data_IF_612182019868
#
_entry.id   IF_612182019868
#
_cell.length_a   1.000
_cell.length_b   1.000
_cell.length_c   1.000
_cell.angle_alpha   90.00
_cell.angle_beta   90.00
_cell.angle_gamma   90.00
#
_symmetry.space_group_name_H-M   'P 1'
#
loop_
_entity.id
_entity.type
_entity.pdbx_description
1 polymer ?
#
# COMPACT_ATOMS: atom_id res chain seq x y z
N UNK A 1 -10.72 15.16 -16.87
CA UNK A 1 -10.82 14.91 -15.33
C UNK A 1 -9.90 14.43 -14.70
N UNK A 2 -9.04 15.10 -13.98
CA UNK A 2 -7.57 14.57 -13.41
C UNK A 2 -8.15 13.90 -12.22
N UNK A 3 -7.69 13.10 -12.08
CA UNK A 3 -7.56 11.83 -11.07
C UNK A 3 -5.89 11.68 -10.34
N UNK A 4 -6.22 11.82 -8.90
CA UNK A 4 -4.93 11.81 -8.00
C UNK A 4 -4.93 10.59 -7.28
N UNK A 5 -3.75 9.97 -7.19
CA UNK A 5 -3.39 8.46 -7.23
C UNK A 5 -4.05 8.05 -6.04
N UNK A 6 -4.22 6.83 -5.70
CA UNK A 6 -4.74 5.69 -4.34
C UNK A 6 -3.05 5.58 -4.33
N UNK A 7 -3.11 5.93 -2.47
CA UNK A 7 -2.02 5.23 -2.21
C UNK A 7 -2.20 3.50 -1.69
N UNK A 8 -1.93 3.13 -2.09
CA UNK A 8 -1.80 1.29 -1.79
C UNK A 8 -0.75 0.69 -1.03
N UNK A 9 -0.71 0.36 0.24
CA UNK A 9 0.21 -0.22 1.22
C UNK A 9 0.30 -1.97 1.07
N UNK A 10 0.56 -2.59 1.56
CA UNK A 10 0.47 -3.98 0.95
C UNK A 10 1.63 -4.41 2.75
N UNK A 11 1.30 -4.56 3.74
CA UNK A 11 1.72 -5.46 4.50
C UNK A 11 2.17 -6.77 4.78
N UNK A 12 2.52 -7.04 6.08
CA UNK A 12 2.78 -8.22 6.65
C UNK A 12 1.97 -9.19 6.87
N UNK A 13 0.67 -8.54 7.13
CA UNK A 13 -0.40 -9.74 8.10
C UNK A 13 -1.08 -10.66 6.44
N UNK A 14 -1.67 -11.48 7.21
CA UNK A 14 -2.41 -12.19 6.08
C UNK A 14 -3.56 -11.75 6.01
N UNK A 15 -3.79 -11.88 4.54
CA UNK A 15 -4.32 -11.72 3.40
C UNK A 15 -4.12 -11.05 2.25
N UNK A 16 -2.82 -11.39 1.90
CA UNK A 16 -2.09 -11.08 0.63
C UNK A 16 -2.89 -11.36 -0.75
N UNK A 17 -4.20 -12.19 -0.74
CA UNK A 17 -4.70 -12.24 -1.54
C UNK A 17 -5.74 -11.34 -1.99
N UNK A 18 -6.12 -10.69 -0.98
CA UNK A 18 -7.03 -9.28 -1.16
C UNK A 18 -6.36 -8.06 -1.38
N UNK A 19 -5.44 -7.52 -0.66
CA UNK A 19 -4.23 -6.96 -1.96
C UNK A 19 -4.31 -7.00 -3.12
N UNK A 20 -3.92 -8.48 -3.32
CA UNK A 20 -3.57 -8.37 -5.03
C UNK A 20 -5.13 -8.08 -5.83
N UNK A 21 -5.94 -8.74 -5.45
CA UNK A 21 -7.38 -8.55 -5.87
C UNK A 21 -7.57 -7.22 -5.83
N UNK A 22 -7.55 -6.57 -4.97
CA UNK A 22 -7.82 -4.58 -5.06
C UNK A 22 -6.67 -4.26 -6.00
N UNK A 23 -5.61 -4.95 -6.21
CA UNK A 23 -4.57 -3.98 -6.89
C UNK A 23 -4.66 -4.37 -8.53
N UNK A 24 -5.06 -5.46 -8.47
CA UNK A 24 -6.00 -6.06 -10.01
C UNK A 24 -7.04 -5.06 -10.87
N UNK A 25 -8.27 -4.88 -9.31
CA UNK A 25 -8.81 -3.89 -10.05
C UNK A 25 -8.55 -2.83 -9.98
N UNK A 26 -7.68 -1.77 -9.52
CA UNK A 26 -7.41 -0.91 -9.77
C UNK A 26 -6.81 -0.49 -11.21
N UNK A 27 -6.02 -1.75 -10.83
CA UNK A 27 -4.88 -1.60 -12.16
C UNK A 27 -5.81 -2.09 -13.34
N UNK A 28 -6.96 -2.70 -13.78
CA UNK A 28 -7.26 -3.04 -14.52
C UNK A 28 -8.09 -1.81 -14.66
N UNK A 29 -8.83 -1.24 -13.79
CA UNK A 29 -9.64 0.23 -14.23
C UNK A 29 -8.91 1.18 -14.40
N UNK A 30 -7.54 1.27 -14.95
CA UNK A 30 -6.58 2.26 -14.91
C UNK A 30 -6.69 3.76 -13.89
N UNK A 31 -6.67 3.14 -12.80
CA UNK A 31 -6.81 4.05 -11.44
C UNK A 31 -5.04 4.76 -11.19
N UNK A 32 -4.56 5.63 -11.12
CA UNK A 32 -3.66 6.09 -10.42
C UNK A 32 -3.25 5.57 -9.47
N UNK A 33 -2.14 4.34 -9.24
CA UNK A 33 -2.36 3.93 -8.01
C UNK A 33 -0.69 4.06 -7.47
N UNK A 34 0.16 4.37 -6.31
CA UNK A 34 1.10 4.76 -5.42
C UNK A 34 1.74 3.25 -4.72
N UNK A 35 2.15 2.53 -5.14
CA UNK A 35 2.65 1.23 -4.53
C UNK A 35 3.00 0.97 -3.89
N UNK A 36 3.22 0.83 -2.53
CA UNK A 36 4.01 0.40 -1.46
C UNK A 36 3.91 -0.69 -0.77
N UNK A 37 5.25 -1.39 -0.73
CA UNK A 37 4.92 -2.98 -0.46
C UNK A 37 6.08 -3.38 1.02
N UNK A 38 5.65 -3.23 2.02
CA UNK A 38 6.74 -3.49 3.02
C UNK A 38 7.55 -5.18 2.79
N UNK A 39 8.44 -4.85 3.74
CA UNK A 39 9.61 -6.57 3.36
C UNK A 39 8.47 -7.70 4.09
N UNK A 40 7.98 -7.30 5.05
CA UNK A 40 6.93 -8.67 5.40
C UNK A 40 5.59 -8.55 4.88
N UNK A 41 5.21 -7.49 3.81
CA UNK A 41 4.26 -7.64 2.83
C UNK A 41 4.94 -8.31 1.58
N UNK A 42 6.28 -8.19 1.45
CA UNK A 42 6.57 -9.41 0.13
C UNK A 42 6.58 -10.69 1.01
N UNK A 43 6.80 -10.98 1.96
CA UNK A 43 6.95 -12.03 2.63
C UNK A 43 5.81 -12.93 2.39
N UNK A 44 4.73 -12.19 2.20
CA UNK A 44 3.24 -12.95 2.59
C UNK A 44 2.81 -12.94 1.15
N UNK A 45 3.02 -12.44 0.36
CA UNK A 45 2.88 -12.67 -1.12
C UNK A 45 3.24 -13.93 -1.36
N UNK A 46 4.77 -14.06 -1.04
CA UNK A 46 5.18 -14.96 -1.68
C UNK A 46 5.31 -16.03 -0.99
N UNK A 47 4.63 -16.39 0.22
CA UNK A 47 3.79 -17.67 0.99
C UNK A 47 2.18 -17.72 0.73
N UNK A 48 1.39 -16.80 0.57
CA UNK A 48 0.15 -16.64 0.38
C UNK A 48 -0.01 -16.99 -0.71
N UNK A 49 0.37 -15.97 -2.03
CA UNK A 49 -0.63 -16.03 -3.45
C UNK A 49 0.82 -16.20 -4.86
N UNK A 50 2.13 -16.97 -3.79
CA UNK A 50 3.60 -17.65 -4.89
C UNK A 50 3.57 -16.22 -5.20
N UNK A 51 3.65 -15.00 -5.08
CA UNK A 51 4.33 -13.68 -5.86
C UNK A 51 5.44 -13.23 -5.00
N UNK A 52 6.76 -13.81 -5.96
CA UNK A 52 7.50 -12.98 -5.27
C UNK A 52 8.73 -12.05 -5.71
N UNK A 53 7.80 -11.22 -6.50
CA UNK A 53 8.72 -9.74 -7.05
C UNK A 53 8.16 -9.21 -7.59
N UNK A 54 8.56 -7.97 -8.03
CA UNK A 54 7.36 -6.83 -8.81
C UNK A 54 6.83 -7.19 -9.66
N UNK A 55 7.95 -7.76 -10.80
CA UNK A 55 7.39 -8.28 -11.93
C UNK A 55 5.76 -9.62 -12.14
N UNK A 56 6.37 -10.27 -10.96
CA UNK A 56 5.31 -11.34 -10.80
C UNK A 56 3.90 -10.84 -10.24
N UNK A 57 4.18 -10.09 -9.35
CA UNK A 57 2.95 -8.53 -9.01
C UNK A 57 2.16 -8.55 -10.34
N UNK A 58 3.13 -7.50 -11.12
CA UNK A 58 2.89 -6.75 -12.22
C UNK A 58 2.02 -8.25 -12.99
N UNK A 59 2.18 -9.30 -13.19
CA UNK A 59 1.72 -10.60 -14.07
C UNK A 59 0.32 -10.71 -13.65
N UNK A 60 0.01 -11.01 -12.17
CA UNK A 60 -0.84 -11.32 -11.26
C UNK A 60 -2.12 -10.36 -11.46
N UNK A 61 -1.61 -8.99 -11.84
CA UNK A 61 -2.61 -7.78 -11.67
C UNK A 61 -3.10 -6.85 -13.26
N UNK A 62 -3.54 -7.78 -14.19
CA UNK A 62 -3.83 -7.20 -15.27
C UNK A 62 -2.76 -7.35 -16.38
N UNK A 63 -1.33 -7.00 -16.02
CA UNK A 63 -0.39 -6.94 -16.63
C UNK A 63 -0.10 -6.11 -17.37
N UNK A 64 -0.36 -4.45 -17.54
CA UNK A 64 -0.54 -3.69 -17.73
C UNK A 64 -0.61 -2.40 -16.58
N UNK A 65 0.51 -1.90 -16.05
CA UNK A 65 0.70 -0.72 -14.76
C UNK A 65 1.07 0.40 -15.55
N UNK A 66 0.76 0.85 -16.72
CA UNK A 66 0.46 2.19 -17.32
C UNK A 66 0.08 3.21 -16.28
N UNK A 67 -0.75 3.00 -15.02
CA UNK A 67 -1.55 3.73 -14.13
C UNK A 67 -0.88 3.35 -12.75
N UNK A 68 -0.01 2.56 -12.85
CA UNK A 68 0.53 2.06 -11.63
C UNK A 68 2.02 2.61 -11.28
N UNK A 69 2.36 3.36 -10.24
CA UNK A 69 4.03 3.74 -9.68
C UNK A 69 4.28 3.52 -8.61
N UNK A 70 5.55 2.83 -8.57
CA UNK A 70 6.10 1.69 -7.06
C UNK A 70 6.70 2.66 -6.62
N UNK A 71 7.19 2.71 -5.09
CA UNK A 71 8.04 3.55 -4.39
C UNK A 71 8.87 2.52 -3.23
N UNK A 72 9.83 2.69 -2.76
CA UNK A 72 10.26 1.83 -2.31
C UNK A 72 9.71 2.16 -0.67
N UNK A 73 9.67 1.17 0.50
CA UNK A 73 9.06 1.93 1.59
C UNK A 73 9.92 2.23 2.47
N UNK A 74 11.45 2.28 2.46
CA UNK A 74 12.91 2.26 2.91
C UNK A 74 12.77 4.02 2.65
N UNK A 75 12.05 4.65 1.47
CA UNK A 75 12.35 5.75 0.61
C UNK A 75 11.43 6.75 0.98
N UNK A 76 11.77 7.48 2.86
CA UNK A 76 10.91 8.12 3.74
C UNK A 76 10.89 9.58 3.20
N UNK A 77 11.02 9.83 2.65
CA UNK A 77 11.11 11.18 1.65
C UNK A 77 10.32 11.49 -0.10
N UNK A 78 9.67 9.92 -0.47
CA UNK A 78 9.30 9.87 -1.54
C UNK A 78 7.98 10.50 -1.23
N UNK A 79 7.35 10.85 -2.97
CA UNK A 79 6.29 11.74 -2.92
C UNK A 79 4.84 11.35 -2.15
N UNK A 80 4.70 9.89 -1.36
CA UNK A 80 3.70 9.57 -0.80
C UNK A 80 3.88 10.01 0.86
N UNK A 81 4.93 10.69 0.99
CA UNK A 81 5.22 11.04 2.31
C UNK A 81 4.99 12.47 2.50
N UNK A 82 4.65 13.71 1.42
CA UNK A 82 4.93 14.71 1.10
C UNK A 82 3.28 15.30 1.50
N UNK A 83 2.60 16.17 1.73
CA UNK A 83 1.84 16.93 2.17
C UNK A 83 1.11 17.71 1.37
N UNK A 84 2.34 17.89 0.16
CA UNK A 84 1.80 18.88 -1.28
C UNK A 84 1.61 17.67 -2.51
N UNK A 85 1.82 16.83 -1.98
CA UNK A 85 1.22 15.46 -3.18
C UNK A 85 -0.36 15.03 -3.03
N UNK A 86 -1.19 15.57 -3.64
CA UNK A 86 -2.75 15.19 -3.38
C UNK A 86 -2.33 13.79 -3.77
N UNK A 87 -3.27 13.58 -2.78
CA UNK A 87 -3.95 11.82 -3.74
C UNK A 87 -5.18 11.97 -3.36
N UNK A 88 -6.07 10.67 -3.80
CA UNK A 88 -7.22 10.08 -3.27
C UNK A 88 -7.44 9.29 -2.07
N UNK A 89 -6.96 9.41 -1.54
CA UNK A 89 -6.82 8.31 -0.68
C UNK A 89 -6.05 7.36 -0.02
N UNK A 90 -5.82 7.06 0.66
CA UNK A 90 -4.74 5.94 1.57
C UNK A 90 -5.14 4.73 2.04
N UNK A 91 -4.81 3.75 1.00
CA UNK A 91 -5.63 1.95 1.84
C UNK A 91 -4.48 1.22 1.84
N UNK A 92 -3.93 0.80 3.25
CA UNK A 92 -3.40 -0.25 3.69
C UNK A 92 -4.18 -1.76 3.98
N UNK A 93 -3.60 -2.38 2.98
CA UNK A 93 -4.69 -3.72 2.75
C UNK A 93 -3.59 -5.06 2.36
N UNK A 94 -3.11 -5.97 3.37
CA UNK A 94 -3.74 -5.95 4.61
C UNK A 94 -2.63 -5.23 5.46
N UNK A 95 -4.00 -4.64 6.87
CA UNK A 95 -2.57 -3.88 8.03
C UNK A 95 -2.46 -4.59 8.96
N UNK A 96 -1.14 -5.02 8.90
CA UNK A 96 -1.06 -5.69 10.67
C UNK A 96 -0.97 -4.72 11.72
N UNK A 97 -1.03 -5.38 12.76
CA UNK A 97 -1.33 -4.97 14.34
C UNK A 97 -0.28 -4.13 14.56
N UNK A 98 1.04 -4.21 14.18
CA UNK A 98 2.28 -3.48 14.10
C UNK A 98 2.50 -2.06 13.36
N UNK A 99 2.05 -2.18 12.06
CA UNK A 99 1.71 -0.72 11.83
C UNK A 99 0.50 0.47 12.21
N UNK A 100 -0.43 -0.62 12.48
CA UNK A 100 -1.96 0.25 13.03
C UNK A 100 -1.33 0.76 14.22
N UNK A 101 -0.65 0.24 14.93
CA UNK A 101 0.14 0.21 16.45
C UNK A 101 1.24 1.67 15.98
N UNK A 102 2.13 1.69 15.16
CA UNK A 102 2.98 2.83 14.96
C UNK A 102 2.26 3.87 14.60
N UNK A 103 1.33 3.85 13.70
CA UNK A 103 0.29 4.79 13.18
C UNK A 103 -0.50 5.86 14.03
N UNK A 104 -1.15 4.81 14.71
CA UNK A 104 -1.74 5.31 15.90
C UNK A 104 -0.68 6.02 17.53
N UNK A 105 1.04 5.47 17.34
CA UNK A 105 1.55 6.02 18.13
C UNK A 105 2.48 7.75 17.64
N UNK A 106 2.32 7.49 16.55
CA UNK A 106 2.63 8.99 15.84
C UNK A 106 4.20 8.36 15.06
N UNK A 107 4.55 6.91 14.99
CA UNK A 107 6.32 6.58 14.58
C UNK A 107 6.05 6.65 13.10
N UNK A 108 7.06 7.07 12.61
CA UNK A 108 7.00 7.12 11.08
C UNK A 108 8.31 6.49 10.39
N UNK A 109 8.54 5.20 10.70
CA UNK A 109 10.21 4.60 10.72
C UNK A 109 10.19 4.48 8.82
N UNK A 110 8.90 4.02 8.36
CA UNK A 110 9.10 3.56 6.59
C UNK A 110 8.54 4.34 5.98
N UNK A 111 8.45 4.68 4.71
CA UNK A 111 7.33 5.32 3.92
C UNK A 111 5.77 5.00 4.29
N UNK A 112 5.06 3.68 4.34
CA UNK A 112 4.15 3.75 4.54
C UNK A 112 3.24 4.31 5.75
N UNK A 113 4.10 4.22 6.90
CA UNK A 113 3.58 4.48 8.32
C UNK A 113 3.61 6.43 7.86
N UNK A 114 4.71 6.95 7.37
CA UNK A 114 4.70 8.43 6.72
C UNK A 114 3.87 8.92 5.84
N UNK A 115 3.42 7.91 4.93
CA UNK A 115 2.61 8.52 4.06
C UNK A 115 0.93 8.27 4.68
N UNK A 116 0.92 7.38 5.95
CA UNK A 116 -0.45 7.15 6.94
C UNK A 116 -0.75 8.63 7.66
N UNK A 117 0.50 8.63 8.24
CA UNK A 117 0.35 10.29 8.88
C UNK A 117 0.12 11.42 8.15
N UNK A 118 0.86 11.56 6.76
CA UNK A 118 0.66 12.55 5.65
C UNK A 118 -1.10 12.37 5.72
N UNK A 119 -1.83 11.47 5.54
CA UNK A 119 -3.14 11.37 5.42
C UNK A 119 -3.99 12.16 6.16
N UNK A 120 -3.85 11.69 7.91
CA UNK A 120 -4.47 12.19 9.00
C UNK A 120 -4.43 13.69 9.20
N UNK A 121 -2.74 14.21 8.45
CA UNK A 121 -2.88 15.23 8.90
C UNK A 121 -3.44 16.31 7.76
N UNK A 122 -3.42 15.86 7.17
CA UNK A 122 -4.22 16.62 5.78
C UNK A 122 -5.57 16.21 5.55
N UNK A 123 -6.46 15.60 6.64
CA UNK A 123 -7.40 15.41 6.53
C UNK A 123 -7.88 14.48 5.49
N UNK A 124 -6.99 13.71 4.72
CA UNK A 124 -7.16 13.04 3.68
C UNK A 124 -8.21 11.24 4.17
N UNK A 125 -8.68 10.91 3.20
CA UNK A 125 -9.10 8.99 3.54
C UNK A 125 -7.65 8.40 3.75
N UNK A 126 -8.28 7.49 4.99
CA UNK A 126 -7.05 6.62 5.58
C UNK A 126 -8.29 4.93 5.35
N UNK A 127 -7.71 4.20 5.08
CA UNK A 127 -8.66 2.60 4.88
C UNK A 127 -7.84 1.86 5.81
N UNK A 128 -8.10 1.41 6.65
CA UNK A 128 -7.14 0.37 7.30
C UNK A 128 -7.78 -0.78 6.96
N UNK A 129 -6.98 -2.06 6.39
CA UNK A 129 -8.23 -3.73 6.61
C UNK A 129 -7.15 -4.03 7.18
N UNK A 130 -7.31 -3.94 8.80
CA UNK A 130 -6.87 -4.61 9.58
C UNK A 130 -6.84 -6.27 9.59
N UNK A 131 -5.80 -7.26 9.38
CA UNK A 131 -5.74 -8.42 9.75
C UNK A 131 -4.67 -8.79 10.83
N UNK A 132 -4.89 -9.92 11.38
CA UNK A 132 -3.90 -10.60 12.23
C UNK A 132 -4.50 -11.97 12.40
N UNK A 133 -3.09 -12.69 12.40
CA UNK A 133 -3.60 -14.37 12.80
C UNK A 133 -4.06 -14.25 14.40
N UNK A 134 -5.34 -15.66 14.73
CA UNK A 134 -5.53 -15.37 15.44
C UNK A 134 -4.22 -15.82 16.91
N UNK A 135 -4.27 -15.82 18.10
CA UNK A 135 -3.02 -16.89 18.77
C UNK A 135 -3.57 -17.70 19.23
#
# INVERSE_FOLDING_TARGET
MIRHPVVLAITGASGAPYAVRLLDVLARGKVPVWLLVSSHGWRLLKQESAIGSMAALKRATGGDWSSVTTFDDADRGAKPASGSQRTAGMVICPCTSNTLGAIAAGLGDNLITRAAHVHLKESRRLILVHREMPL
#
